data_IF_582315792968
#
_entry.id   IF_582315792968
#
_cell.length_a   1.000
_cell.length_b   1.000
_cell.length_c   1.000
_cell.angle_alpha   90.00
_cell.angle_beta   90.00
_cell.angle_gamma   90.00
#
_symmetry.space_group_name_H-M   'P 1'
#
loop_
_entity.id
_entity.type
_entity.pdbx_description
1 polymer ?
#
# COMPACT_ATOMS: atom_id res chain seq x y z
N UNK A 1 -41.50 -19.82 53.70
CA UNK A 1 -41.22 -19.07 52.28
C UNK A 1 -40.25 -18.45 52.14
N UNK A 2 -39.10 -18.95 51.97
CA UNK A 2 -37.90 -18.32 51.77
C UNK A 2 -37.92 -17.66 50.00
N UNK A 3 -37.55 -16.61 49.70
CA UNK A 3 -37.40 -15.85 48.61
C UNK A 3 -36.40 -16.27 48.00
N UNK A 4 -36.06 -17.10 47.18
CA UNK A 4 -35.00 -17.25 45.99
C UNK A 4 -34.83 -15.77 44.57
N UNK A 5 -34.20 -14.94 45.31
CA UNK A 5 -33.65 -14.13 43.97
C UNK A 5 -33.09 -14.69 43.11
N UNK A 6 -33.25 -14.18 42.01
CA UNK A 6 -32.07 -14.67 40.96
C UNK A 6 -30.85 -13.74 40.66
N UNK A 7 -30.03 -13.81 40.68
CA UNK A 7 -28.95 -13.27 40.69
C UNK A 7 -28.84 -12.86 39.16
N UNK A 8 -29.09 -11.65 38.45
CA UNK A 8 -29.12 -11.66 37.32
C UNK A 8 -27.29 -11.01 36.68
N UNK A 9 -26.30 -11.89 36.41
CA UNK A 9 -25.17 -12.00 36.09
C UNK A 9 -25.03 -11.19 34.55
N UNK A 10 -25.11 -9.92 34.63
CA UNK A 10 -24.99 -9.18 33.68
C UNK A 10 -23.28 -9.22 33.01
N UNK A 11 -23.30 -10.22 32.17
CA UNK A 11 -22.45 -10.52 31.21
C UNK A 11 -22.01 -9.47 30.62
N UNK A 12 -20.71 -8.60 30.55
CA UNK A 12 -20.59 -7.14 29.93
C UNK A 12 -19.69 -7.74 29.13
N UNK A 13 -20.57 -7.56 27.69
CA UNK A 13 -19.74 -8.42 26.69
C UNK A 13 -18.55 -6.94 26.05
N UNK A 14 -16.96 -6.85 26.63
CA UNK A 14 -16.29 -6.01 26.22
C UNK A 14 -16.52 -6.49 24.61
N UNK A 15 -16.74 -5.67 23.69
CA UNK A 15 -16.94 -5.66 22.23
C UNK A 15 -15.21 -5.22 21.64
N UNK A 16 -14.54 -6.24 21.98
CA UNK A 16 -13.03 -6.34 20.96
C UNK A 16 -13.35 -5.42 19.73
N UNK A 17 -12.90 -3.77 20.08
CA UNK A 17 -12.75 -3.71 18.29
C UNK A 17 -11.75 -3.95 18.44
N UNK A 18 -11.61 -5.07 17.37
CA UNK A 18 -10.72 -5.41 16.45
C UNK A 18 -10.06 -4.11 15.58
N UNK A 19 -8.96 -3.74 15.77
CA UNK A 19 -8.54 -2.95 14.98
C UNK A 19 -8.18 -2.86 13.96
N UNK A 20 -8.42 -2.67 13.12
CA UNK A 20 -7.46 -2.51 10.99
C UNK A 20 -5.93 -2.11 11.61
N UNK A 21 -5.22 -2.89 10.61
CA UNK A 21 -4.04 -2.43 10.10
C UNK A 21 -4.71 -1.13 9.56
N UNK A 22 -3.06 -0.23 10.07
CA UNK A 22 -2.87 1.23 9.29
C UNK A 22 -4.33 1.46 8.79
N UNK A 23 -5.15 2.71 9.89
CA UNK A 23 -6.37 2.86 9.61
C UNK A 23 -6.21 3.78 7.75
N UNK A 24 -7.62 3.90 7.30
CA UNK A 24 -8.25 3.98 5.64
C UNK A 24 -7.15 4.72 4.99
N UNK A 25 -6.71 6.24 5.98
CA UNK A 25 -5.77 7.04 5.36
C UNK A 25 -4.20 6.35 5.20
N UNK A 26 -3.72 5.85 6.43
CA UNK A 26 -2.42 5.21 6.11
C UNK A 26 -2.27 4.22 4.87
N UNK A 27 -3.38 2.72 4.68
CA UNK A 27 -3.70 1.99 3.89
C UNK A 27 -3.75 3.30 2.46
N UNK A 28 -4.36 3.91 1.82
CA UNK A 28 -4.64 4.84 0.82
C UNK A 28 -3.31 5.60 0.85
N UNK A 29 -2.65 6.05 1.40
CA UNK A 29 -1.15 6.76 1.60
C UNK A 29 -0.26 5.99 1.13
N UNK A 30 0.15 4.54 1.31
CA UNK A 30 0.91 3.75 0.70
C UNK A 30 0.93 3.37 -0.55
N UNK A 31 -0.78 3.06 -0.78
CA UNK A 31 -1.32 2.96 -2.15
C UNK A 31 -0.98 3.51 -3.29
N UNK A 32 -1.19 4.97 -3.21
CA UNK A 32 -1.29 6.35 -3.63
C UNK A 32 0.11 6.59 -4.24
N UNK A 33 0.99 6.56 -3.00
CA UNK A 33 2.62 6.78 -3.34
C UNK A 33 3.03 5.44 -4.20
N UNK A 34 2.96 4.30 -4.14
CA UNK A 34 3.31 3.23 -5.13
C UNK A 34 2.57 3.31 -5.78
N UNK A 35 1.51 3.72 -6.56
CA UNK A 35 0.82 4.23 -7.97
C UNK A 35 2.03 4.84 -8.40
N UNK A 36 2.76 6.48 -8.01
CA UNK A 36 3.36 7.24 -8.34
C UNK A 36 4.71 6.86 -8.92
N UNK A 37 4.95 5.51 -8.26
CA UNK A 37 6.38 5.18 -8.00
C UNK A 37 6.28 3.59 -9.12
N UNK A 38 5.38 2.68 -9.22
CA UNK A 38 5.45 1.73 -9.83
C UNK A 38 6.06 2.20 -11.93
N UNK A 39 6.64 1.23 -12.10
CA UNK A 39 6.97 1.38 -13.82
C UNK A 39 5.77 1.32 -14.74
N UNK A 40 5.61 1.90 -15.42
CA UNK A 40 4.87 2.31 -16.97
C UNK A 40 4.31 0.22 -17.08
N UNK A 41 4.75 -0.31 -17.08
CA UNK A 41 4.86 -2.08 -17.40
C UNK A 41 4.02 -2.37 -16.25
N UNK A 42 4.45 -2.45 -14.74
CA UNK A 42 3.94 -2.60 -13.69
C UNK A 42 2.43 -1.90 -13.34
N UNK A 43 1.86 -0.71 -14.35
CA UNK A 43 1.08 -0.23 -13.99
C UNK A 43 0.23 -1.12 -15.49
N UNK A 44 0.49 -1.08 -16.24
CA UNK A 44 -0.15 -1.73 -17.54
C UNK A 44 -0.56 -3.17 -17.21
N UNK A 45 0.20 -4.08 -16.45
CA UNK A 45 -0.64 -5.43 -15.75
C UNK A 45 -1.34 -4.81 -15.14
N UNK A 46 -1.47 -4.06 -13.89
CA UNK A 46 -2.71 -3.85 -12.75
C UNK A 46 -3.75 -2.97 -14.00
N UNK A 47 -3.61 -2.29 -14.86
CA UNK A 47 -4.87 -2.05 -16.00
C UNK A 47 -5.33 -3.17 -16.66
N UNK A 48 -4.14 -4.03 -16.89
CA UNK A 48 -5.09 -5.37 -17.42
C UNK A 48 -5.98 -6.42 -16.45
N UNK A 49 -5.13 -6.17 -15.19
CA UNK A 49 -6.08 -6.89 -14.32
C UNK A 49 -7.33 -6.25 -13.84
N UNK A 50 -7.00 -5.01 -13.06
CA UNK A 50 -8.35 -4.30 -12.63
C UNK A 50 -9.11 -3.54 -13.88
N UNK A 51 -8.38 -2.98 -14.95
CA UNK A 51 -9.45 -2.06 -15.27
C UNK A 51 -8.95 -0.81 -15.88
N UNK A 52 -9.02 -0.27 -17.04
CA UNK A 52 -7.59 0.74 -17.24
C UNK A 52 -8.24 2.22 -16.45
N UNK A 53 -7.03 2.94 -15.78
CA UNK A 53 -7.15 3.82 -14.83
C UNK A 53 -7.65 3.67 -13.40
N UNK A 54 -7.24 2.58 -13.20
CA UNK A 54 -7.38 1.73 -11.59
C UNK A 54 -6.29 2.66 -10.70
N UNK A 55 -6.77 2.57 -9.25
CA UNK A 55 -6.26 3.66 -8.71
C UNK A 55 -5.95 2.41 -7.67
N UNK A 56 -4.89 2.30 -6.98
CA UNK A 56 -5.11 1.36 -5.57
C UNK A 56 -5.09 1.84 -4.59
N UNK A 57 -5.04 2.89 -4.19
CA UNK A 57 -6.01 3.60 -3.07
C UNK A 57 -7.66 3.70 -3.23
N UNK A 58 -7.79 3.18 -4.43
CA UNK A 58 -9.44 2.79 -4.08
C UNK A 58 -9.73 1.71 -3.63
N UNK A 59 -8.84 0.52 -3.13
CA UNK A 59 -9.29 -0.24 -2.43
C UNK A 59 -8.17 -0.68 -1.56
N UNK A 60 -7.35 -0.18 -0.99
CA UNK A 60 -6.41 -0.04 -0.25
C UNK A 60 -6.92 -0.61 1.18
N UNK A 61 -7.86 -0.38 1.39
CA UNK A 61 -9.06 -1.05 2.75
C UNK A 61 -9.67 -1.82 2.67
N UNK A 62 -9.87 -2.58 1.45
CA UNK A 62 -10.91 -3.43 1.38
C UNK A 62 -11.19 -4.55 2.15
N UNK A 63 -9.58 -5.33 2.53
CA UNK A 63 -9.30 -6.44 2.70
C UNK A 63 -9.69 -6.54 4.55
N UNK A 64 -9.74 -4.87 5.06
CA UNK A 64 -10.31 -5.29 6.47
C UNK A 64 -12.05 -4.72 6.06
N UNK A 65 -12.27 -3.84 5.12
CA UNK A 65 -13.59 -4.02 4.98
C UNK A 65 -14.69 -5.10 4.29
N UNK A 66 -13.85 -6.01 4.26
CA UNK A 66 -14.58 -7.50 4.14
C UNK A 66 -14.50 -8.38 5.85
N UNK A 67 -13.67 -7.84 6.17
CA UNK A 67 -12.87 -8.87 7.25
C UNK A 67 -13.74 -8.33 8.26
N UNK A 68 -14.37 -7.11 8.62
CA UNK A 68 -15.35 -6.15 9.60
C UNK A 68 -16.57 -5.90 9.28
N UNK A 69 -17.22 -6.19 7.72
CA UNK A 69 -18.39 -5.57 6.96
C UNK A 69 -19.29 -6.77 7.00
N UNK A 70 -20.30 -6.39 6.27
CA UNK A 70 -21.27 -7.32 6.15
C UNK A 70 -21.11 -8.74 5.83
N UNK A 71 -20.29 -9.02 4.83
CA UNK A 71 -19.49 -10.43 4.52
C UNK A 71 -18.36 -11.00 5.29
N UNK A 72 -18.06 -10.41 6.53
CA UNK A 72 -17.13 -11.26 7.52
C UNK A 72 -16.99 -12.55 7.84
N UNK A 73 -18.53 -13.27 8.02
CA UNK A 73 -18.37 -14.54 7.77
C UNK A 73 -17.79 -15.12 6.98
N UNK A 74 -17.53 -14.95 5.93
CA UNK A 74 -17.34 -15.00 4.45
C UNK A 74 -15.66 -15.25 4.53
N UNK A 75 -15.32 -14.44 5.11
CA UNK A 75 -14.02 -13.64 5.38
C UNK A 75 -13.13 -13.93 6.67
N UNK A 76 -13.86 -13.99 7.75
CA UNK A 76 -12.90 -14.19 8.63
C UNK A 76 -11.79 -15.21 8.72
N UNK A 77 -11.36 -16.15 7.67
CA UNK A 77 -9.85 -16.79 7.02
C UNK A 77 -8.92 -16.08 7.18
N UNK A 78 -9.29 -14.73 6.64
CA UNK A 78 -7.86 -13.53 5.93
C UNK A 78 -7.55 -12.96 7.17
N UNK A 79 -8.47 -12.66 8.66
CA UNK A 79 -7.65 -12.21 9.62
C UNK A 79 -5.84 -12.31 10.01
N UNK A 80 -6.16 -13.54 10.51
CA UNK A 80 -4.51 -13.94 10.30
C UNK A 80 -3.34 -13.60 9.68
N UNK A 81 -4.15 -12.95 8.31
CA UNK A 81 -3.22 -12.58 7.18
C UNK A 81 -2.76 -11.04 7.23
N UNK A 82 -3.19 -10.22 8.19
CA UNK A 82 -2.89 -9.14 8.26
C UNK A 82 -2.02 -8.79 9.34
N UNK A 83 -1.51 -9.72 10.16
CA UNK A 83 -0.29 -9.59 11.65
C UNK A 83 0.46 -10.85 10.89
N UNK A 84 1.72 -10.53 12.34
CA UNK A 84 2.33 -11.78 12.34
C UNK A 84 2.69 -11.35 14.18
N UNK A 85 2.54 -12.29 15.06
CA UNK A 85 3.04 -12.31 16.66
C UNK A 85 4.84 -12.68 16.92
N UNK A 86 5.09 -11.60 17.23
CA UNK A 86 6.80 -12.02 17.18
C UNK A 86 7.13 -11.43 18.43
N UNK A 87 8.03 -12.67 19.41
CA UNK A 87 8.34 -12.84 20.31
C UNK A 87 9.31 -11.92 20.73
N UNK A 88 9.98 -11.18 21.20
CA UNK A 88 11.70 -10.74 21.38
C UNK A 88 11.69 -9.96 20.68
N UNK A 89 10.95 -9.05 19.53
CA UNK A 89 11.32 -8.16 18.72
C UNK A 89 11.89 -8.91 17.67
N UNK A 90 12.00 -10.30 17.41
CA UNK A 90 12.87 -10.72 16.48
C UNK A 90 11.81 -11.80 16.14
N UNK A 91 11.71 -11.69 14.35
CA UNK A 91 10.93 -12.77 13.64
C UNK A 91 11.76 -13.99 13.07
N UNK A 92 10.92 -14.88 13.42
CA UNK A 92 11.58 -16.32 12.71
C UNK A 92 10.39 -16.45 11.64
N UNK A 93 10.29 -16.56 10.10
CA UNK A 93 9.23 -17.19 9.73
C UNK A 93 8.85 -18.48 9.64
N UNK A 94 9.74 -19.42 10.05
CA UNK A 94 9.07 -20.94 10.32
C UNK A 94 8.31 -20.94 11.66
N UNK A 95 8.62 -20.38 12.68
CA UNK A 95 8.43 -20.39 14.37
C UNK A 95 6.94 -19.25 14.44
N UNK A 96 7.15 -18.11 13.45
CA UNK A 96 6.27 -17.04 13.80
C UNK A 96 4.88 -16.88 12.50
N UNK A 97 5.70 -17.30 11.39
CA UNK A 97 4.45 -17.65 10.12
C UNK A 97 3.80 -19.06 10.19
N UNK A 98 3.33 -20.09 10.98
CA UNK A 98 2.67 -21.03 10.55
C UNK A 98 1.85 -21.22 9.71
N UNK A 99 2.11 -22.44 9.00
CA UNK A 99 1.33 -22.50 7.88
C UNK A 99 1.21 -21.52 6.62
N UNK A 100 2.29 -20.56 6.69
CA UNK A 100 2.10 -19.39 5.70
C UNK A 100 0.84 -18.60 6.32
N UNK A 101 0.32 -18.70 7.04
CA UNK A 101 -1.29 -18.11 7.56
C UNK A 101 -0.31 -16.79 8.35
N UNK A 102 0.24 -15.69 7.81
CA UNK A 102 0.72 -14.68 8.56
C UNK A 102 1.03 -13.50 7.60
N UNK A 103 1.25 -12.25 7.81
CA UNK A 103 1.35 -11.05 6.63
C UNK A 103 2.50 -11.15 5.79
N UNK A 104 3.68 -11.91 6.31
CA UNK A 104 4.65 -12.14 5.66
C UNK A 104 4.43 -13.32 4.59
N UNK A 105 3.39 -14.56 4.67
CA UNK A 105 3.09 -15.75 4.22
C UNK A 105 2.15 -15.04 3.16
N UNK A 106 1.03 -14.12 3.26
CA UNK A 106 0.19 -13.36 2.62
C UNK A 106 1.01 -12.72 1.61
N UNK A 107 1.43 -11.51 1.88
CA UNK A 107 2.59 -11.02 1.05
C UNK A 107 2.84 -12.03 0.06
N UNK A 108 3.83 -13.24 0.29
CA UNK A 108 4.36 -13.98 -1.05
C UNK A 108 3.30 -14.60 -1.55
N UNK A 109 2.39 -15.41 -0.70
CA UNK A 109 1.09 -16.21 -1.51
C UNK A 109 0.35 -15.04 -2.56
N UNK A 110 -0.22 -13.82 -1.87
CA UNK A 110 -0.82 -12.80 -3.22
C UNK A 110 0.05 -12.32 -4.40
N UNK A 111 1.27 -12.16 -4.05
CA UNK A 111 2.49 -11.51 -5.21
C UNK A 111 2.06 -12.87 -5.96
N UNK A 112 2.49 -14.12 -5.78
CA UNK A 112 2.61 -15.44 -6.47
C UNK A 112 0.77 -15.54 -7.56
N UNK A 113 -0.29 -15.23 -6.74
CA UNK A 113 -1.67 -15.10 -7.29
C UNK A 113 -1.67 -14.06 -8.20
N UNK A 114 -1.55 -13.07 -8.12
CA UNK A 114 -2.00 -12.01 -9.09
C UNK A 114 -0.81 -11.77 -10.92
N UNK A 115 0.28 -12.87 -10.60
CA UNK A 115 0.58 -13.53 -11.75
C UNK A 115 0.76 -14.21 -12.84
N UNK A 116 -0.49 -15.36 -11.44
CA UNK A 116 -0.96 -16.23 -12.38
C UNK A 116 -2.43 -16.21 -13.10
N UNK A 117 -2.05 -16.60 -14.17
CA UNK A 117 -3.14 -16.13 -15.49
C UNK A 117 -3.57 -17.52 -15.71
N UNK A 118 -3.49 -18.97 -14.86
CA UNK A 118 -4.74 -19.73 -14.74
C UNK A 118 -5.80 -19.10 -13.65
N UNK A 119 -5.40 -18.61 -12.65
CA UNK A 119 -6.34 -17.86 -11.91
C UNK A 119 -7.86 -17.09 -12.78
N UNK A 120 -8.84 -17.32 -12.15
CA UNK A 120 -10.05 -16.31 -12.65
C UNK A 120 -9.48 -14.80 -12.61
N UNK A 121 -10.08 -13.89 -13.50
CA UNK A 121 -9.64 -12.48 -13.26
C UNK A 121 -10.10 -11.89 -11.99
N UNK A 122 -10.99 -12.43 -10.74
CA UNK A 122 -11.82 -12.06 -9.56
C UNK A 122 -10.67 -12.49 -8.79
N UNK A 123 -10.22 -13.65 -8.78
CA UNK A 123 -8.57 -13.77 -8.04
C UNK A 123 -7.74 -13.41 -8.06
N UNK A 124 -7.53 -12.62 -9.27
CA UNK A 124 -6.25 -12.34 -9.80
C UNK A 124 -6.28 -10.53 -9.01
N UNK A 125 -7.49 -10.04 -9.23
CA UNK A 125 -8.10 -8.60 -8.44
C UNK A 125 -8.30 -9.06 -7.10
N UNK A 126 -8.60 -10.00 -6.82
CA UNK A 126 -8.33 -10.21 -4.90
C UNK A 126 -6.82 -10.30 -4.46
N UNK A 127 -6.03 -10.51 -5.64
CA UNK A 127 -4.53 -10.82 -5.05
C UNK A 127 -4.07 -9.24 -5.23
N UNK A 128 -4.46 -8.79 -6.28
CA UNK A 128 -4.05 -7.19 -6.07
C UNK A 128 -4.10 -6.29 -5.01
N UNK A 129 -5.46 -6.43 -4.64
CA UNK A 129 -6.07 -6.10 -3.08
C UNK A 129 -5.74 -5.94 -1.90
N UNK A 130 -5.14 -7.07 -1.24
CA UNK A 130 -4.66 -7.93 -0.66
C UNK A 130 -3.35 -7.66 -0.51
N UNK A 131 -2.86 -7.75 -1.56
CA UNK A 131 -1.17 -7.55 -1.52
C UNK A 131 -1.21 -5.97 -1.47
N UNK A 132 -1.81 -5.04 -2.04
CA UNK A 132 -1.48 -3.59 -1.73
C UNK A 132 -2.31 -3.50 -0.03
N UNK A 133 -3.10 -4.13 0.37
CA UNK A 133 -3.23 -4.16 1.66
C UNK A 133 -2.19 -4.82 2.46
N UNK A 134 -1.80 -5.67 2.88
CA UNK A 134 -0.72 -6.37 3.44
C UNK A 134 0.40 -5.47 3.05
N UNK A 135 0.74 -5.02 2.26
CA UNK A 135 2.05 -3.91 2.40
C UNK A 135 2.03 -3.03 2.66
N UNK A 136 0.85 -2.25 3.24
CA UNK A 136 1.06 -1.18 4.22
C UNK A 136 1.13 -2.14 5.72
N UNK A 137 0.05 -3.05 5.80
CA UNK A 137 0.25 -3.68 7.28
C UNK A 137 1.45 -4.49 7.72
N UNK A 138 2.70 -5.15 7.07
CA UNK A 138 4.21 -5.27 6.88
C UNK A 138 4.73 -4.28 7.65
N UNK A 139 4.32 -2.92 7.32
CA UNK A 139 5.26 -1.81 7.87
C UNK A 139 4.60 -1.11 9.06
N UNK A 140 3.51 -1.18 9.47
CA UNK A 140 2.60 -1.27 10.95
C UNK A 140 3.76 -1.69 11.93
N UNK A 141 4.53 -1.09 12.85
CA UNK A 141 5.14 -1.90 13.69
C UNK A 141 4.37 -2.39 14.65
N UNK A 142 3.41 -2.42 15.35
CA UNK A 142 2.26 -3.19 16.03
C UNK A 142 1.59 -4.49 15.36
N UNK A 143 1.85 -4.77 13.66
CA UNK A 143 1.52 -5.77 12.95
C UNK A 143 2.46 -6.86 13.31
N UNK A 144 3.49 -6.45 13.72
CA UNK A 144 4.84 -7.45 14.00
C UNK A 144 5.09 -7.32 15.59
N UNK A 145 3.89 -6.70 16.36
CA UNK A 145 3.73 -6.89 18.20
C UNK A 145 4.14 -8.38 18.50
N UNK A 146 3.71 -8.12 20.20
CA UNK A 146 3.68 -9.29 20.59
C UNK A 146 2.53 -10.19 20.65
N UNK A 147 2.12 -11.91 21.13
CA UNK A 147 1.48 -11.71 21.51
C UNK A 147 0.44 -11.78 22.33
N UNK A 148 1.27 -11.58 23.43
CA UNK A 148 0.50 -11.44 25.07
C UNK A 148 -0.23 -10.32 24.85
N UNK A 149 -0.12 -8.86 24.30
CA UNK A 149 -1.17 -7.84 23.84
C UNK A 149 -1.90 -7.57 22.72
N UNK A 150 -1.46 -8.86 22.23
CA UNK A 150 -2.44 -8.78 20.37
C UNK A 150 -2.49 -7.51 19.83
N UNK A 151 -0.95 -7.26 19.84
CA UNK A 151 0.04 -6.02 18.99
C UNK A 151 -0.51 -5.18 19.73
N UNK A 152 -0.65 -4.93 21.18
CA UNK A 152 -1.33 -3.51 21.55
C UNK A 152 -2.74 -3.04 21.82
N UNK A 153 -3.23 -4.32 21.45
CA UNK A 153 -4.98 -4.04 21.11
C UNK A 153 -5.44 -4.24 22.32
N UNK A 154 -4.56 -4.57 23.15
CA UNK A 154 -5.02 -5.15 24.85
C UNK A 154 -4.52 -4.17 25.82
N UNK A 155 -3.88 -3.31 25.41
CA UNK A 155 -3.16 -2.07 25.91
C UNK A 155 -3.82 -1.00 26.01
N UNK A 156 -5.11 -0.91 26.86
CA UNK A 156 -5.57 0.40 26.78
C UNK A 156 -4.95 2.00 26.80
N UNK A 157 -5.06 3.00 26.53
CA UNK A 157 -4.27 4.22 26.85
C UNK A 157 -5.51 5.71 27.01
N UNK A 158 -5.07 6.41 27.43
CA UNK A 158 -5.46 8.05 26.57
C UNK A 158 -5.21 8.52 26.38
N UNK A 159 -4.81 9.33 25.03
CA UNK A 159 -4.39 10.00 24.25
C UNK A 159 -4.14 12.04 24.75
N UNK A 160 -3.71 12.57 24.50
CA UNK A 160 -4.01 13.74 24.32
C UNK A 160 -3.75 14.98 22.96
N UNK A 161 -3.39 14.11 22.07
CA UNK A 161 -3.99 14.57 20.64
C UNK A 161 -4.79 13.33 19.96
N UNK A 162 -5.15 14.06 18.72
CA UNK A 162 -6.35 13.80 18.14
C UNK A 162 -7.49 12.89 18.71
N UNK A 163 -8.17 14.75 19.10
CA UNK A 163 -9.62 14.59 20.42
C UNK A 163 -9.29 14.11 21.53
N UNK A 164 -8.24 13.84 21.94
CA UNK A 164 -8.56 14.00 23.63
C UNK A 164 -9.11 12.35 23.13
N UNK A 165 -8.64 11.09 23.39
CA UNK A 165 -9.52 9.48 22.96
C UNK A 165 -8.97 9.08 24.25
N UNK A 166 -9.51 7.97 24.78
CA UNK A 166 -9.35 7.08 24.88
C UNK A 166 -9.89 5.75 23.99
N UNK A 167 -8.51 5.09 23.87
CA UNK A 167 -8.29 4.19 22.34
C UNK A 167 -7.35 2.58 23.61
N UNK A 168 -6.52 2.03 22.67
CA UNK A 168 -5.79 0.93 22.37
C UNK A 168 -4.64 1.25 21.99
N UNK A 169 -3.37 1.31 22.34
CA UNK A 169 -1.85 1.12 21.67
C UNK A 169 -2.04 1.02 20.36
N UNK A 170 -2.51 -0.22 19.87
CA UNK A 170 -2.57 -0.33 18.45
C UNK A 170 -2.97 0.15 17.28
N UNK A 171 -4.60 0.88 17.66
CA UNK A 171 -5.86 2.44 16.73
C UNK A 171 -4.99 3.83 17.43
N UNK A 172 -3.96 3.37 17.92
CA UNK A 172 -3.25 4.79 18.31
C UNK A 172 -1.66 5.09 16.76
N UNK A 173 -1.11 3.57 16.87
CA UNK A 173 -0.20 3.54 15.90
C UNK A 173 -1.09 3.56 13.95
N UNK A 174 -2.07 2.98 14.08
CA UNK A 174 -2.96 2.60 13.14
C UNK A 174 -3.63 3.96 12.25
N UNK A 175 -4.18 4.48 13.44
CA UNK A 175 -4.97 5.77 13.12
C UNK A 175 -4.40 7.52 14.10
N UNK A 176 -4.46 7.34 15.33
CA UNK A 176 -4.30 8.55 16.00
C UNK A 176 -3.04 9.12 15.62
N UNK A 177 -1.88 8.88 15.47
CA UNK A 177 -1.08 9.42 15.15
C UNK A 177 -1.06 10.05 13.59
N UNK A 178 -1.07 9.40 12.88
CA UNK A 178 -1.68 10.06 11.28
C UNK A 178 -3.05 10.82 11.72
N UNK A 179 -4.21 11.13 11.97
CA UNK A 179 -5.51 12.18 12.23
C UNK A 179 -4.51 13.10 12.82
N UNK A 180 -3.95 13.06 13.77
CA UNK A 180 -2.84 14.21 14.63
C UNK A 180 -2.32 14.87 13.65
N UNK A 181 -1.50 14.06 12.51
CA UNK A 181 -0.83 14.71 11.77
C UNK A 181 -1.20 15.45 10.44
N UNK A 182 -2.66 14.81 9.83
CA UNK A 182 -3.47 15.45 9.10
C UNK A 182 -4.40 16.62 9.32
N UNK A 183 -4.73 16.34 10.87
CA UNK A 183 -5.43 17.40 11.60
C UNK A 183 -3.97 19.03 11.93
N UNK A 184 -3.10 18.66 12.16
CA UNK A 184 -2.35 19.92 11.89
C UNK A 184 -2.25 20.55 10.11
N UNK A 185 -2.04 19.53 8.86
CA UNK A 185 -1.50 19.91 7.93
C UNK A 185 -2.88 20.28 6.86
N UNK A 186 -4.02 19.80 7.24
CA UNK A 186 -5.40 20.17 6.47
C UNK A 186 -5.87 21.86 7.18
N UNK A 187 -6.23 22.20 5.93
CA UNK A 187 -6.76 23.61 6.38
C UNK A 187 -8.14 23.88 6.31
N UNK A 188 -9.03 22.70 6.73
CA UNK A 188 -10.41 22.86 6.99
C UNK A 188 -10.63 21.84 8.34
N UNK A 189 -11.73 21.65 8.47
CA UNK A 189 -11.92 20.80 9.46
C UNK A 189 -11.65 19.13 9.23
N UNK A 190 -10.59 18.74 9.69
CA UNK A 190 -10.55 17.03 10.01
C UNK A 190 -11.57 16.26 10.61
N UNK A 191 -11.94 15.16 10.02
CA UNK A 191 -12.55 14.43 10.32
C UNK A 191 -11.80 13.35 10.57
N UNK A 192 -11.35 12.75 12.13
CA UNK A 192 -11.43 11.47 12.06
C UNK A 192 -11.34 10.10 11.87
N UNK A 193 -10.25 8.85 11.29
CA UNK A 193 -10.69 7.92 10.22
C UNK A 193 -11.55 7.37 11.11
N UNK A 194 -11.90 7.18 12.37
CA UNK A 194 -12.62 6.12 13.18
C UNK A 194 -13.93 6.77 13.44
N UNK A 195 -14.70 8.57 12.85
CA UNK A 195 -15.55 8.60 12.93
C UNK A 195 -16.77 8.48 12.12
N UNK A 196 -16.12 7.68 10.79
CA UNK A 196 -16.69 7.16 9.85
C UNK A 196 -16.01 6.37 8.10
N UNK A 197 -15.46 5.23 8.61
CA UNK A 197 -14.66 4.67 8.08
C UNK A 197 -15.30 4.16 6.61
N UNK A 198 -16.55 4.62 6.20
CA UNK A 198 -17.10 4.50 5.23
C UNK A 198 -16.80 5.79 4.14
N UNK A 199 -16.59 7.16 4.70
CA UNK A 199 -16.47 8.09 3.91
C UNK A 199 -15.07 8.14 3.02
N UNK A 200 -15.49 9.10 1.90
CA UNK A 200 -14.36 9.24 0.96
C UNK A 200 -13.53 10.38 1.71
N UNK A 201 -12.25 9.83 2.05
CA UNK A 201 -11.22 10.51 3.07
C UNK A 201 -10.08 11.19 2.01
N UNK A 202 -10.10 10.72 0.62
CA UNK A 202 -9.28 11.38 -0.35
C UNK A 202 -8.70 12.56 -0.22
N UNK A 203 -9.37 13.35 0.72
CA UNK A 203 -8.89 15.15 0.97
C UNK A 203 -8.59 15.27 1.98
N UNK A 204 -7.89 14.18 2.75
CA UNK A 204 -7.33 14.04 4.11
C UNK A 204 -5.82 13.32 4.11
N UNK A 205 -6.35 11.38 3.49
CA UNK A 205 -4.88 11.43 3.46
C UNK A 205 -4.22 12.05 2.21
N UNK A 206 -4.60 13.04 0.95
CA UNK A 206 -4.18 13.60 0.27
C UNK A 206 -2.98 13.91 0.20
N UNK A 207 -2.95 15.40 1.97
CA UNK A 207 -2.27 15.82 2.54
C UNK A 207 -1.02 15.33 2.91
N UNK A 208 -1.04 13.77 3.46
CA UNK A 208 0.00 12.78 3.93
C UNK A 208 0.78 12.62 2.88
N UNK A 209 0.01 12.00 1.70
CA UNK A 209 0.44 11.36 0.00
C UNK A 209 1.69 12.91 -0.14
N UNK A 210 1.38 13.23 -0.33
CA UNK A 210 1.78 15.05 -0.45
C UNK A 210 3.20 14.84 -0.04
N UNK A 211 2.96 15.54 1.01
CA UNK A 211 4.51 15.61 2.07
C UNK A 211 5.60 14.52 1.88
N UNK A 212 4.96 13.55 2.13
CA UNK A 212 5.57 11.88 2.01
C UNK A 212 6.53 11.75 0.77
N UNK A 213 5.46 12.19 -0.52
CA UNK A 213 6.01 12.07 -1.42
C UNK A 213 7.37 13.27 -2.07
N UNK A 214 6.74 14.77 -1.76
CA UNK A 214 8.11 15.66 -1.77
C UNK A 214 9.24 15.26 -1.13
N UNK A 215 9.12 14.25 0.42
CA UNK A 215 10.38 13.74 0.68
C UNK A 215 11.14 12.34 0.18
N UNK A 216 10.33 11.92 -0.67
CA UNK A 216 10.62 10.62 -1.68
C UNK A 216 11.36 11.56 -2.80
N UNK A 217 10.87 12.77 -3.27
CA UNK A 217 11.23 12.65 -4.58
C UNK A 217 12.91 13.59 -4.41
N UNK A 218 13.50 14.08 -5.64
CA UNK A 218 15.06 14.23 -6.01
C UNK A 218 15.41 15.73 -4.92
N UNK A 219 15.70 15.19 -3.88
CA UNK A 219 16.42 16.24 -2.71
C UNK A 219 15.78 16.48 -1.55
N UNK A 220 14.75 15.40 -1.30
CA UNK A 220 13.74 15.25 -0.07
C UNK A 220 14.40 14.52 0.57
N UNK A 221 13.59 14.22 2.21
CA UNK A 221 14.43 13.78 3.16
C UNK A 221 14.96 12.45 2.73
N UNK A 222 13.77 11.31 2.44
CA UNK A 222 13.77 9.80 2.00
C UNK A 222 14.68 9.57 1.05
N UNK A 223 14.81 10.34 -0.21
CA UNK A 223 15.49 10.48 -1.33
C UNK A 223 16.80 9.56 -1.33
N UNK A 224 17.71 9.81 -0.71
CA UNK A 224 18.68 9.33 -0.25
C UNK A 224 18.92 7.59 0.55
N UNK A 225 17.39 7.59 1.19
CA UNK A 225 17.26 6.08 1.75
C UNK A 225 16.84 4.97 0.39
N UNK A 226 16.02 5.29 -0.32
CA UNK A 226 15.42 4.30 -1.14
C UNK A 226 16.26 3.15 -1.52
N UNK A 227 17.28 3.67 -1.78
CA UNK A 227 18.35 2.42 -2.32
C UNK A 227 18.33 1.53 -0.89
N UNK A 228 18.73 1.99 0.19
CA UNK A 228 19.05 1.10 1.26
C UNK A 228 17.94 0.26 1.96
N UNK A 229 16.48 1.10 1.71
CA UNK A 229 15.30 -0.05 2.10
C UNK A 229 14.60 -0.61 1.02
N UNK A 230 15.28 -0.94 -0.62
CA UNK A 230 15.45 -1.89 -1.09
C UNK A 230 16.56 -2.62 -1.36
N UNK A 231 17.55 -2.47 -0.72
CA UNK A 231 19.04 -3.05 -0.93
C UNK A 231 18.85 -5.15 -0.91
N UNK A 232 18.13 -5.51 -0.04
CA UNK A 232 17.77 -6.86 0.53
C UNK A 232 16.94 -7.12 -0.77
N UNK A 233 15.78 -6.22 -0.90
CA UNK A 233 14.67 -7.12 -2.01
C UNK A 233 15.28 -7.02 -3.01
N UNK A 234 16.04 -6.85 -4.05
CA UNK A 234 16.85 -6.35 -4.78
C UNK A 234 18.35 -7.10 -4.97
N UNK A 235 19.20 -7.54 -3.99
CA UNK A 235 20.31 -8.49 -4.00
C UNK A 235 19.81 -10.26 -3.33
N UNK A 236 18.68 -10.41 -3.12
CA UNK A 236 18.13 -11.52 -2.31
C UNK A 236 16.75 -12.09 -2.46
N UNK A 237 16.19 -11.01 -3.50
CA UNK A 237 14.48 -11.25 -3.87
C UNK A 237 13.31 -11.32 -2.84
N UNK A 238 12.24 -11.33 -3.10
CA UNK A 238 10.99 -11.35 -2.16
C UNK A 238 11.34 -12.20 -1.16
N UNK A 239 11.01 -13.18 -0.67
CA UNK A 239 11.39 -14.18 0.30
C UNK A 239 12.03 -13.30 1.71
N UNK A 240 13.21 -12.83 1.19
CA UNK A 240 14.24 -12.22 2.55
C UNK A 240 13.85 -10.63 2.17
N UNK A 241 13.51 -10.06 1.49
CA UNK A 241 12.93 -8.66 1.18
C UNK A 241 11.43 -8.70 2.25
N UNK A 242 10.48 -9.85 2.06
CA UNK A 242 9.52 -9.33 3.28
C UNK A 242 9.67 -9.61 4.90
N UNK A 243 10.34 -10.77 4.98
CA UNK A 243 11.48 -10.84 6.18
C UNK A 243 12.04 -9.92 7.16
N UNK A 244 12.47 -9.05 6.15
CA UNK A 244 13.40 -8.02 6.61
C UNK A 244 12.51 -6.95 6.98
N UNK A 245 11.27 -6.86 5.79
CA UNK A 245 9.71 -5.62 6.64
C UNK A 245 9.45 -6.21 7.80
N UNK A 246 8.97 -7.65 7.95
CA UNK A 246 8.50 -7.98 9.15
C UNK A 246 9.74 -7.23 10.69
N UNK A 247 11.23 -8.00 10.12
CA UNK A 247 11.77 -7.75 11.55
C UNK A 247 11.82 -5.87 11.48
N UNK A 248 11.89 -5.95 10.48
CA UNK A 248 12.32 -4.07 10.75
C UNK A 248 11.02 -3.56 11.77
N UNK A 249 9.56 -4.10 11.31
CA UNK A 249 8.68 -3.92 12.21
C UNK A 249 8.74 -3.73 13.55
N UNK A 250 8.94 -4.88 13.89
CA UNK A 250 9.16 -5.66 14.96
C UNK A 250 9.94 -4.99 16.29
N UNK A 251 11.27 -4.66 15.35
CA UNK A 251 12.14 -3.82 15.86
C UNK A 251 11.35 -2.46 16.68
N UNK A 252 11.07 -1.86 15.64
CA UNK A 252 10.31 -0.34 15.97
C UNK A 252 9.27 -0.92 16.89
N UNK A 253 8.63 -1.66 16.85
CA UNK A 253 7.39 -2.12 17.95
C UNK A 253 8.12 -2.29 19.47
N UNK A 254 9.08 -2.73 19.71
CA UNK A 254 9.69 -3.01 20.72
C UNK A 254 10.35 -1.55 21.36
N UNK A 255 11.29 -0.98 20.02
CA UNK A 255 12.10 0.01 20.54
C UNK A 255 11.00 1.29 20.58
N UNK A 256 10.43 1.77 19.62
CA UNK A 256 9.17 3.09 19.35
C UNK A 256 7.74 2.53 20.19
N UNK A 257 7.06 2.29 19.43
CA UNK A 257 5.83 2.05 19.89
C UNK A 257 5.36 1.47 21.46
N UNK A 258 6.28 0.06 22.29
CA UNK A 258 5.60 0.08 23.13
C UNK A 258 6.51 0.76 24.45
N UNK A 259 7.17 1.78 23.85
CA UNK A 259 7.98 2.45 25.07
C UNK A 259 7.59 4.13 25.10
N UNK A 260 7.81 4.58 26.33
CA UNK A 260 7.49 6.32 26.29
C UNK A 260 8.17 6.89 25.93
N UNK A 261 8.21 7.96 26.00
CA UNK A 261 9.51 8.83 25.63
C UNK A 261 10.49 9.05 26.49
N UNK A 262 10.51 8.95 27.88
CA UNK A 262 11.59 7.98 29.22
C UNK A 262 11.85 7.09 28.98
N UNK A 263 11.47 6.35 27.80
CA UNK A 263 12.22 4.77 27.89
C UNK A 263 11.22 3.67 28.64
N UNK A 264 10.35 4.16 29.63
CA UNK A 264 9.33 3.68 30.42
C UNK A 264 8.39 2.95 29.48
N UNK A 265 8.18 1.43 29.80
CA UNK A 265 7.06 0.79 28.87
C UNK A 265 5.68 1.08 28.71
N UNK A 266 4.65 1.20 27.77
CA UNK A 266 3.13 1.82 28.31
C UNK A 266 2.68 1.17 28.47
N UNK A 267 2.14 1.38 29.80
CA UNK A 267 1.05 0.45 30.38
C UNK A 267 -0.29 0.67 30.61
N UNK A 268 -0.86 -0.59 30.60
CA UNK A 268 -2.47 -0.16 30.23
C UNK A 268 -3.04 0.37 30.99
N UNK A 269 -3.98 1.28 30.67
CA UNK A 269 -4.71 2.28 31.45
C UNK A 269 -3.60 3.49 31.91
N UNK A 270 -2.77 3.74 30.67
CA UNK A 270 -1.77 4.62 31.03
C UNK A 270 -2.15 5.89 29.94
N UNK A 271 -1.61 6.97 30.22
CA UNK A 271 -1.69 7.69 28.61
C UNK A 271 -0.42 7.90 28.05
N UNK A 272 -0.91 8.39 26.92
CA UNK A 272 0.26 9.14 25.81
C UNK A 272 0.41 10.67 25.44
N UNK A 273 1.47 11.49 26.04
CA UNK A 273 1.63 12.39 25.52
C UNK A 273 1.57 13.33 24.25
N UNK A 274 1.31 14.28 23.64
CA UNK A 274 1.91 14.89 22.44
C UNK A 274 3.54 14.87 22.56
N UNK A 275 4.17 14.45 23.77
CA UNK A 275 5.42 14.64 23.09
C UNK A 275 5.55 13.06 22.59
N UNK A 276 4.80 12.04 22.97
CA UNK A 276 4.43 10.77 22.03
C UNK A 276 4.31 10.78 20.92
N UNK A 277 3.51 11.71 20.10
CA UNK A 277 3.00 12.31 19.13
C UNK A 277 4.09 12.66 18.43
N UNK A 278 4.66 13.87 18.82
CA UNK A 278 5.61 14.12 18.21
C UNK A 278 7.04 14.04 18.21
N UNK A 279 7.20 12.91 18.68
CA UNK A 279 8.34 12.10 18.62
C UNK A 279 8.06 10.30 17.50
N UNK A 280 7.32 9.95 17.06
CA UNK A 280 6.76 9.35 16.44
C UNK A 280 6.56 9.03 15.27
N UNK A 281 5.80 11.07 15.09
CA UNK A 281 5.20 11.10 13.68
C UNK A 281 6.06 10.65 12.74
N UNK A 282 7.13 10.70 13.04
CA UNK A 282 8.26 10.83 11.43
C UNK A 282 8.78 9.47 11.29
N UNK A 283 8.59 8.49 12.46
CA UNK A 283 8.06 6.85 12.23
C UNK A 283 7.76 6.62 11.47
N UNK A 284 6.53 7.04 11.54
CA UNK A 284 5.11 6.58 10.82
C UNK A 284 4.90 7.35 9.40
N UNK A 285 5.81 8.21 9.23
CA UNK A 285 5.88 9.05 7.68
C UNK A 285 6.85 8.21 7.19
N UNK A 286 7.86 7.71 7.64
CA UNK A 286 9.06 6.33 6.97
C UNK A 286 8.51 5.43 6.52
N UNK A 287 7.70 4.52 7.76
CA UNK A 287 7.04 3.60 7.71
C UNK A 287 6.05 3.29 6.59
N UNK A 288 5.22 4.67 6.33
CA UNK A 288 4.35 4.54 5.23
C UNK A 288 5.01 4.83 3.89
N UNK A 289 6.42 5.23 3.74
CA UNK A 289 7.23 6.05 2.71
C UNK A 289 7.83 4.63 2.12
N UNK A 290 8.40 3.37 3.04
CA UNK A 290 8.57 2.32 3.14
C UNK A 290 7.70 1.18 2.26
N UNK A 291 6.46 1.42 2.82
CA UNK A 291 5.33 0.25 2.65
C UNK A 291 5.20 0.40 1.21
N UNK A 292 5.11 2.12 0.26
CA UNK A 292 4.57 2.96 -1.08
C UNK A 292 6.03 2.07 -1.72
N UNK A 293 7.31 2.05 -1.35
CA UNK A 293 8.70 2.34 -2.47
C UNK A 293 8.47 0.57 -2.52
N UNK A 294 8.22 -0.65 -1.36
CA UNK A 294 8.49 -1.92 -1.75
C UNK A 294 7.27 -2.12 -2.23
N UNK A 295 6.39 -1.88 -1.77
CA UNK A 295 5.18 -1.82 -2.87
C UNK A 295 5.04 -1.96 -4.30
N UNK A 296 5.44 -0.50 -4.53
CA UNK A 296 5.99 -0.13 -5.90
C UNK A 296 7.14 -1.41 -6.74
N UNK A 297 8.12 -1.79 -5.54
CA UNK A 297 9.03 -2.65 -6.58
C UNK A 297 8.42 -3.98 -6.34
N UNK A 298 7.72 -4.55 -5.61
CA UNK A 298 7.13 -6.05 -5.87
C UNK A 298 5.81 -5.96 -6.83
N UNK A 299 5.32 -4.95 -7.29
CA UNK A 299 4.50 -4.86 -8.52
C UNK A 299 5.35 -5.05 -9.57
N UNK A 300 6.30 -4.33 -9.78
CA UNK A 300 7.81 -4.22 -10.81
C UNK A 300 7.89 -5.35 -10.99
N UNK A 301 8.36 -5.94 -9.88
CA UNK A 301 9.14 -7.53 -9.80
C UNK A 301 8.19 -8.61 -10.23
N UNK A 302 6.97 -8.58 -9.75
CA UNK A 302 6.38 -9.94 -9.62
C UNK A 302 5.93 -10.38 -11.47
N UNK A 303 5.89 -9.54 -12.29
CA UNK A 303 5.51 -9.47 -13.61
C UNK A 303 6.94 -9.87 -14.60
N UNK A 304 8.35 -9.87 -13.95
CA UNK A 304 9.34 -10.01 -14.51
C UNK A 304 9.68 -11.70 -15.22
N UNK A 305 9.13 -12.17 -14.95
CA UNK A 305 9.06 -13.77 -15.37
C UNK A 305 7.91 -13.89 -16.65
N UNK A 306 7.24 -12.70 -16.50
CA UNK A 306 6.31 -12.65 -18.24
C UNK A 306 6.92 -11.83 -19.10
N UNK A 307 7.82 -11.38 -18.98
CA UNK A 307 8.76 -10.55 -20.20
C UNK A 307 8.95 -11.32 -20.46
N UNK A 308 9.52 -12.14 -20.61
CA UNK A 308 10.60 -13.59 -21.26
C UNK A 308 9.36 -14.63 -22.12
N UNK A 309 8.60 -14.33 -22.17
CA UNK A 309 7.50 -15.21 -22.96
C UNK A 309 6.03 -14.72 -23.87
N UNK A 310 6.59 -13.40 -24.46
CA UNK A 310 6.24 -12.77 -25.46
C UNK A 310 7.24 -12.94 -26.77
N UNK A 311 7.53 -14.17 -27.20
CA UNK A 311 8.63 -13.98 -28.29
C UNK A 311 7.47 -14.60 -29.14
N UNK A 312 6.95 -13.00 -30.28
CA UNK A 312 5.90 -13.26 -31.25
C UNK A 312 6.21 -14.37 -32.07
N UNK A 313 5.22 -15.12 -32.56
CA UNK A 313 5.36 -16.54 -33.39
C UNK A 313 6.56 -15.74 -34.60
N UNK A 314 7.49 -16.39 -34.67
CA UNK A 314 8.54 -16.80 -35.97
C UNK A 314 7.56 -16.93 -37.26
N UNK A 315 7.60 -15.87 -37.82
CA UNK A 315 6.58 -16.34 -39.19
C UNK A 315 7.54 -16.75 -40.08
N UNK A 316 7.92 -18.20 -40.12
CA UNK A 316 8.53 -19.12 -40.68
C UNK A 316 8.17 -19.09 -42.70
N UNK A 317 8.82 -18.01 -43.01
CA UNK A 317 8.60 -18.31 -44.67
C UNK A 317 9.28 -19.37 -45.25
N UNK A 318 8.78 -20.66 -45.30
CA UNK A 318 9.57 -21.61 -46.24
C UNK A 318 9.26 -21.34 -47.67
N UNK A 319 10.50 -21.14 -48.48
CA UNK A 319 10.72 -20.58 -49.64
C UNK A 319 10.84 -21.95 -50.51
N UNK A 320 10.25 -22.56 -51.13
CA UNK A 320 10.62 -24.33 -51.64
C UNK A 320 11.95 -23.33 -52.62
N UNK A 321 12.92 -24.54 -52.72
CA UNK A 321 14.22 -24.59 -53.78
C UNK A 321 13.94 -24.89 -55.30
N UNK A 322 13.44 -23.94 -56.11
CA UNK A 322 13.74 -23.99 -57.38
C UNK A 322 15.05 -23.81 -58.38
N UNK A 323 14.93 -25.29 -58.60
CA UNK A 323 16.55 -25.41 -59.58
C UNK A 323 16.10 -24.43 -60.70
N UNK A 324 17.15 -24.03 -61.29
CA UNK A 324 17.74 -23.51 -63.04
C UNK A 324 18.81 -23.57 -63.49
N UNK A 325 19.50 -23.95 -64.21
CA UNK A 325 20.35 -23.91 -65.19
C UNK A 325 20.37 -23.54 -66.49
N UNK A 326 20.69 -22.27 -66.86
CA UNK A 326 20.78 -22.21 -67.66
C UNK A 326 19.92 -21.70 -69.29
N UNK A 327 20.42 -20.20 -69.59
CA UNK A 327 20.46 -19.82 -71.01
C UNK A 327 19.47 -19.78 -72.38
N UNK A 328 19.02 -18.79 -72.43
CA UNK A 328 18.89 -18.28 -73.26
C UNK A 328 18.29 -17.08 -74.00
N UNK A 329 18.74 -15.61 -74.46
CA UNK A 329 19.13 -14.55 -75.46
C UNK A 329 17.41 -13.67 -75.69
N UNK A 330 17.51 -12.36 -75.65
CA UNK A 330 17.81 -11.84 -76.47
C UNK A 330 16.80 -9.89 -75.94
N UNK A 331 17.82 -8.95 -76.69
CA UNK A 331 17.69 -7.67 -77.31
C UNK A 331 16.81 -6.58 -76.41
N UNK A 332 17.50 -5.47 -76.66
CA UNK A 332 17.25 -4.07 -75.83
C UNK A 332 16.27 -3.17 -76.85
N UNK A 333 15.64 -2.13 -76.28
CA UNK A 333 16.70 -0.95 -75.36
C UNK A 333 15.55 -0.29 -74.82
N UNK A 334 15.73 1.29 -74.57
CA UNK A 334 15.98 1.78 -73.40
C UNK A 334 15.13 3.11 -73.01
N UNK A 335 14.86 3.49 -71.61
CA UNK A 335 14.74 4.84 -71.26
C UNK A 335 15.01 5.47 -69.64
N UNK A 336 15.63 6.23 -69.58
CA UNK A 336 16.21 7.04 -68.55
C UNK A 336 14.79 8.11 -68.45
N UNK A 337 15.24 9.58 -67.45
CA UNK A 337 14.92 8.99 -66.08
C UNK A 337 13.90 9.76 -65.52
N UNK A 338 13.48 9.67 -64.62
CA UNK A 338 12.72 10.81 -63.51
C UNK A 338 13.76 10.71 -62.10
N UNK A 339 13.79 12.22 -61.44
CA UNK A 339 14.68 12.71 -60.46
C UNK A 339 13.58 13.25 -59.90
N UNK A 340 14.30 13.18 -58.42
CA UNK A 340 13.69 14.33 -57.17
C UNK A 340 12.88 13.91 -56.28
N UNK A 341 12.91 13.82 -54.93
CA UNK A 341 13.38 14.99 -54.31
C UNK A 341 13.39 14.47 -52.54
N UNK A 342 14.64 14.90 -52.31
CA UNK A 342 14.36 15.60 -50.72
C UNK A 342 13.62 17.04 -50.45
N UNK A 343 13.43 17.06 -49.54
CA UNK A 343 14.14 16.93 -47.84
C UNK A 343 13.49 17.29 -46.32
N UNK A 344 14.26 17.18 -45.45
CA UNK A 344 14.10 17.48 -44.30
C UNK A 344 13.11 17.86 -43.34
N UNK A 345 13.51 17.70 -42.03
CA UNK A 345 12.73 18.15 -40.67
C UNK A 345 11.11 18.57 -40.24
N UNK A 346 10.90 18.07 -39.35
CA UNK A 346 11.02 18.94 -38.06
C UNK A 346 10.40 17.98 -36.89
N UNK A 347 10.99 18.83 -35.66
CA UNK A 347 10.49 18.75 -34.13
C UNK A 347 9.15 19.26 -34.21
N UNK A 348 8.23 18.66 -33.18
CA UNK A 348 7.14 19.31 -33.06
C UNK A 348 6.52 19.41 -31.31
N UNK A 349 6.90 20.31 -30.55
CA UNK A 349 6.67 20.62 -29.51
C UNK A 349 5.38 20.59 -29.11
N UNK A 350 4.89 20.27 -27.82
CA UNK A 350 3.65 20.21 -27.52
C UNK A 350 3.39 21.66 -26.68
N UNK A 351 2.20 22.11 -26.62
CA UNK A 351 1.67 23.36 -26.13
C UNK A 351 1.27 22.73 -25.01
N UNK A 352 1.04 23.27 -23.35
CA UNK A 352 0.47 23.51 -22.34
C UNK A 352 -0.58 24.05 -22.37
N UNK A 353 -1.94 23.83 -22.38
CA UNK A 353 -3.40 24.73 -21.78
C UNK A 353 -3.39 24.52 -20.45
N UNK A 354 -3.52 25.92 -19.95
CA UNK A 354 -3.35 26.41 -18.50
C UNK A 354 -5.18 26.74 -18.87
N UNK A 355 -5.67 26.29 -17.25
CA UNK A 355 -7.33 26.47 -16.62
C UNK A 355 -7.50 27.65 -16.52
N UNK A 356 -8.12 28.70 -17.23
CA UNK A 356 -8.63 30.09 -15.81
C UNK A 356 -9.54 29.98 -15.24
N UNK A 357 -9.51 29.62 -14.14
CA UNK A 357 -10.61 29.48 -12.80
C UNK A 357 -11.12 31.30 -12.95
N UNK A 358 -12.45 31.52 -12.90
CA UNK A 358 -13.03 32.45 -12.63
C UNK A 358 -13.85 32.56 -11.17
N UNK A 359 -13.64 33.65 -10.57
CA UNK A 359 -13.71 34.06 -9.01
C UNK A 359 -15.31 34.99 -9.55
N UNK A 360 -16.31 34.09 -9.07
CA UNK A 360 -17.63 35.15 -8.76
C UNK A 360 -17.75 35.31 -7.49
N UNK A 361 -17.71 36.76 -7.03
CA UNK A 361 -18.35 36.87 -5.88
C UNK A 361 -19.73 37.52 -5.50
N UNK A 362 -20.34 36.53 -4.41
CA UNK A 362 -21.75 37.09 -4.23
C UNK A 362 -21.66 37.22 -2.64
N UNK A 363 -21.53 38.91 -1.82
CA UNK A 363 -21.99 39.14 -0.74
C UNK A 363 -23.66 38.75 -0.57
N UNK A 364 -23.87 38.67 0.37
CA UNK A 364 -25.15 38.80 0.89
C UNK A 364 -24.92 38.88 2.45
N UNK A 365 -25.37 40.37 3.15
CA UNK A 365 -25.48 41.24 4.50
C UNK A 365 -26.89 40.81 5.15
N UNK A 366 -26.80 40.59 6.29
CA UNK A 366 -27.94 40.10 7.03
C UNK A 366 -29.10 40.89 6.97
N UNK A 367 -29.71 40.29 7.75
CA UNK A 367 -31.12 40.72 8.73
C UNK A 367 -31.58 39.87 9.38
N UNK A 368 -31.55 39.91 10.96
CA UNK A 368 -32.47 39.36 12.22
C UNK A 368 -32.08 37.62 12.63
#
# INVERSE_FOLDING_TARGET
>A
MRSILPSVASALLLAVQEASSWGPDGHAVVAELADTRMSSDARKWIYEIMGEGYRLATSASWADSILHGNDSDRWQWSRPLHYVNVDNCEFVYSRDCQNNECVAGAIKNYTAQLTNTSLSAERRQEAVKFLTHFMGDVHQPLHAGRYTDLGGNTIGVAINFANYEKTNLHKVWDEKLIDEYEEELYPGTYVQQDADYDMDRTQYWSVTADEIGRDLNAGGKYAGKVASWLSKCESLGLDVCVNEMVQESASLACMVAYVNVDGAQVQNNGSLSMEYYNSRIETVREQLAKGAVRLAWVLDNAFDNFTTTTAAPSTTSTTTPTTTGTSSDSTAPPATPAASTTPSSDAVTYHGRAWTLFVGILAVVATL
#
